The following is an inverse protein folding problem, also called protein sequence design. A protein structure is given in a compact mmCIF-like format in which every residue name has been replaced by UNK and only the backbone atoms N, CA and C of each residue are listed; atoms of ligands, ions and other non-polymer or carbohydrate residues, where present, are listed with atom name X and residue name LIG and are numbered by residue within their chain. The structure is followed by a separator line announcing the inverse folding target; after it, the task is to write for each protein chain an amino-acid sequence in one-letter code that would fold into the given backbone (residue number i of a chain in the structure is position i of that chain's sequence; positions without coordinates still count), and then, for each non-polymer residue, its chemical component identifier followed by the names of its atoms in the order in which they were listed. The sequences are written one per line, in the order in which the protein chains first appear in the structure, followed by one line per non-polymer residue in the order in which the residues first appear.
data_IF_431399117621
#
_entry.id   IF_431399117621
#
_cell.length_a   1.000
_cell.length_b   1.000
_cell.length_c   1.000
_cell.angle_alpha   90.00
_cell.angle_beta   90.00
_cell.angle_gamma   90.00
#
_symmetry.space_group_name_H-M   'P 1'
#
loop_
_entity.id
_entity.type
_entity.pdbx_description
1 polymer ?
#
# COMPACT_ATOMS: atom_id res chain seq x y z
N UNK A 1 49.87 -13.12 -75.30
CA UNK A 1 50.01 -13.21 -73.85
C UNK A 1 49.07 -12.00 -73.51
N UNK A 2 47.58 -12.31 -72.89
CA UNK A 2 46.94 -10.99 -72.46
C UNK A 2 46.98 -10.92 -70.58
N UNK A 3 47.64 -9.83 -70.31
CA UNK A 3 47.99 -9.84 -68.99
C UNK A 3 46.87 -8.43 -68.20
N UNK A 4 45.80 -8.96 -67.53
CA UNK A 4 44.86 -8.60 -67.34
C UNK A 4 45.16 -7.74 -66.02
N UNK A 5 45.03 -6.48 -66.04
CA UNK A 5 45.06 -5.66 -64.90
C UNK A 5 43.92 -5.46 -64.04
N UNK A 6 43.76 -5.18 -62.72
CA UNK A 6 43.15 -5.48 -61.51
C UNK A 6 43.07 -3.70 -61.30
N UNK A 7 41.70 -3.21 -61.22
CA UNK A 7 41.42 -1.60 -61.13
C UNK A 7 40.96 -1.66 -59.59
N UNK A 8 42.29 -1.13 -59.10
CA UNK A 8 41.84 -0.91 -57.25
C UNK A 8 40.77 0.22 -57.13
N UNK A 9 39.32 -0.21 -56.80
CA UNK A 9 38.60 1.02 -55.45
C UNK A 9 39.10 1.44 -54.54
N UNK A 10 39.45 3.17 -54.27
CA UNK A 10 39.48 3.44 -52.64
C UNK A 10 38.38 3.61 -52.13
N UNK A 11 37.77 2.96 -51.42
CA UNK A 11 35.99 3.81 -50.51
C UNK A 11 36.74 4.09 -49.50
N UNK A 12 36.59 5.85 -49.32
CA UNK A 12 36.32 6.49 -48.73
C UNK A 12 35.53 5.87 -47.18
N UNK A 13 36.04 5.59 -46.44
CA UNK A 13 34.91 5.40 -44.86
C UNK A 13 35.07 6.88 -43.91
N UNK A 14 33.96 7.61 -43.74
CA UNK A 14 33.72 8.62 -43.45
C UNK A 14 33.64 8.34 -41.66
N UNK A 15 34.16 8.32 -41.01
CA UNK A 15 33.86 8.01 -39.19
C UNK A 15 33.23 9.03 -38.65
N UNK A 16 32.18 8.67 -38.82
CA UNK A 16 31.42 10.04 -37.96
C UNK A 16 31.12 9.16 -36.34
N UNK A 17 32.33 10.26 -35.42
CA UNK A 17 32.45 9.83 -34.45
C UNK A 17 30.51 10.18 -33.84
N UNK A 18 29.92 9.52 -33.63
CA UNK A 18 28.73 9.75 -32.54
C UNK A 18 29.47 10.08 -31.16
N UNK A 19 28.53 11.12 -31.04
CA UNK A 19 28.59 11.91 -29.32
C UNK A 19 28.09 11.06 -28.90
N UNK A 20 28.67 10.73 -27.32
CA UNK A 20 27.69 9.73 -26.66
C UNK A 20 26.62 10.98 -26.14
N UNK A 21 25.88 10.77 -26.70
CA UNK A 21 24.19 11.74 -25.87
C UNK A 21 24.08 10.53 -24.78
N UNK A 22 24.91 10.93 -23.58
CA UNK A 22 23.95 10.47 -21.94
C UNK A 22 22.48 10.80 -21.86
N UNK A 23 21.91 9.80 -22.35
CA UNK A 23 20.29 9.66 -21.92
C UNK A 23 20.36 9.91 -20.82
N UNK A 24 19.98 11.19 -19.77
CA UNK A 24 19.63 10.95 -18.43
C UNK A 24 18.01 10.63 -18.67
N UNK A 25 18.69 9.05 -18.00
CA UNK A 25 17.27 8.54 -17.33
C UNK A 25 17.39 9.42 -16.09
N UNK A 26 16.10 10.34 -16.57
CA UNK A 26 14.82 10.73 -15.48
C UNK A 26 14.96 9.26 -14.54
N UNK A 27 15.45 8.77 -14.00
CA UNK A 27 15.07 7.68 -12.86
C UNK A 27 13.58 7.74 -12.21
N UNK A 28 12.68 7.27 -12.98
CA UNK A 28 11.12 7.59 -12.54
C UNK A 28 10.96 7.23 -11.32
N UNK A 29 10.95 8.01 -10.22
CA UNK A 29 10.80 7.57 -8.97
C UNK A 29 9.77 7.02 -8.42
N UNK A 30 10.35 5.78 -8.06
CA UNK A 30 9.19 4.54 -8.00
C UNK A 30 8.83 4.97 -6.74
N UNK A 31 7.19 5.41 -6.82
CA UNK A 31 6.66 5.65 -5.42
C UNK A 31 6.06 4.48 -5.08
N UNK A 32 6.93 4.39 -3.62
CA UNK A 32 6.45 3.02 -2.89
C UNK A 32 5.28 2.97 -2.76
N UNK A 33 4.69 1.41 -3.05
CA UNK A 33 2.73 0.86 -2.77
C UNK A 33 3.10 1.35 -1.10
N UNK A 34 1.21 1.93 -1.32
CA UNK A 34 0.57 2.44 0.03
C UNK A 34 -0.68 2.11 -0.12
N UNK A 35 -1.21 1.31 1.18
CA UNK A 35 -1.99 0.27 1.42
C UNK A 35 -3.22 1.17 1.56
N UNK A 36 -3.07 2.97 1.76
CA UNK A 36 -3.99 3.73 2.00
C UNK A 36 -4.32 4.51 0.53
N UNK A 37 -3.91 3.76 -0.54
CA UNK A 37 -3.66 4.56 -1.63
C UNK A 37 -4.68 3.43 -2.54
N UNK A 38 -4.17 2.34 -1.96
CA UNK A 38 -4.88 0.97 -2.81
C UNK A 38 -6.58 0.65 -2.40
N UNK A 39 -6.21 0.83 -1.23
CA UNK A 39 -7.96 1.52 -0.32
C UNK A 39 -8.56 2.20 -1.23
N UNK A 40 -8.08 3.41 -1.61
CA UNK A 40 -8.80 4.80 -2.59
C UNK A 40 -8.80 4.08 -3.74
N UNK A 41 -7.90 3.07 -4.30
CA UNK A 41 -8.41 2.78 -5.83
C UNK A 41 -9.73 1.99 -6.23
N UNK A 42 -9.48 1.14 -4.53
CA UNK A 42 -10.45 0.38 -4.72
C UNK A 42 -11.88 0.73 -4.61
N UNK A 43 -12.48 2.40 -4.27
CA UNK A 43 -13.33 2.51 -4.34
C UNK A 43 -13.69 3.54 -5.05
N UNK A 44 -12.45 3.65 -5.64
CA UNK A 44 -12.68 4.69 -7.37
C UNK A 44 -13.31 3.88 -8.15
N UNK A 45 -14.42 3.99 -8.71
CA UNK A 45 -15.22 3.34 -10.09
C UNK A 45 -14.28 3.20 -11.25
N UNK A 46 -13.02 4.47 -11.48
CA UNK A 46 -12.65 4.82 -12.63
C UNK A 46 -10.86 4.25 -12.45
N UNK A 47 -10.50 3.44 -11.82
CA UNK A 47 -9.73 2.72 -11.10
C UNK A 47 -9.71 1.30 -11.26
N UNK A 48 -8.95 0.58 -11.48
CA UNK A 48 -8.65 -1.03 -11.60
C UNK A 48 -7.74 -1.72 -10.67
N UNK A 49 -8.46 -1.36 -9.38
CA UNK A 49 -7.76 -1.19 -8.06
C UNK A 49 -6.66 -2.74 -8.59
N UNK A 50 -5.93 -3.00 -8.17
CA UNK A 50 -5.06 -4.55 -7.57
C UNK A 50 -5.92 -5.62 -6.88
N UNK A 51 -6.37 -6.72 -6.66
CA UNK A 51 -6.88 -7.78 -5.75
C UNK A 51 -5.57 -7.70 -4.72
N UNK A 52 -6.22 -8.15 -3.87
CA UNK A 52 -5.49 -8.56 -2.63
C UNK A 52 -4.15 -9.45 -2.90
N UNK A 53 -4.14 -10.30 -3.40
CA UNK A 53 -2.71 -10.80 -3.48
C UNK A 53 -2.23 -10.22 -4.42
N UNK A 54 -2.48 -9.16 -5.37
CA UNK A 54 -1.52 -8.45 -5.87
C UNK A 54 -0.78 -7.50 -5.45
N UNK A 55 -1.82 -6.60 -4.79
CA UNK A 55 -1.50 -5.49 -3.69
C UNK A 55 -0.20 -6.21 -2.83
N UNK A 56 -0.55 -7.04 -2.28
CA UNK A 56 0.72 -7.53 -1.19
C UNK A 56 1.51 -8.04 -2.12
N UNK A 57 2.13 -8.56 -3.16
CA UNK A 57 2.92 -8.68 -3.84
C UNK A 57 3.74 -7.61 -4.26
N UNK A 58 2.89 -6.28 -4.97
CA UNK A 58 3.33 -5.48 -5.01
C UNK A 58 4.01 -4.64 -4.00
N UNK A 59 3.59 -4.90 -2.54
CA UNK A 59 3.95 -4.41 -1.26
C UNK A 59 5.45 -5.12 -1.23
N UNK A 60 5.80 -6.53 -1.28
CA UNK A 60 6.50 -7.19 -1.17
C UNK A 60 7.81 -6.63 -2.18
N UNK A 61 7.60 -6.55 -3.40
CA UNK A 61 8.10 -5.85 -4.77
C UNK A 61 8.58 -4.34 -4.03
N UNK A 62 7.54 -3.81 -3.37
CA UNK A 62 8.05 -2.42 -3.16
C UNK A 62 9.05 -2.01 -2.07
N UNK A 63 9.14 -3.10 -0.83
CA UNK A 63 9.79 -2.93 0.09
C UNK A 63 11.88 -3.56 -0.12
N UNK A 64 11.11 -4.87 -1.39
CA UNK A 64 12.68 -5.50 -2.18
C UNK A 64 13.47 -4.14 -2.62
N UNK A 65 12.62 -3.29 -3.71
CA UNK A 65 12.88 -2.63 -4.45
C UNK A 65 13.94 -1.13 -3.75
N UNK A 66 13.19 -1.40 -2.57
CA UNK A 66 14.03 0.09 -1.67
C UNK A 66 14.94 -0.19 -0.80
N UNK A 67 15.45 -1.98 -0.83
CA UNK A 67 16.56 -2.13 -0.02
C UNK A 67 17.58 -1.70 0.20
N UNK A 68 17.95 -1.24 -1.14
CA UNK A 68 19.44 -0.45 -1.20
C UNK A 68 19.86 0.88 -1.50
N UNK A 69 18.42 1.59 -0.70
CA UNK A 69 18.25 2.79 -0.01
C UNK A 69 18.19 3.13 1.17
N UNK A 70 18.23 2.25 2.18
CA UNK A 70 17.06 2.19 3.56
C UNK A 70 18.08 2.95 4.54
N UNK A 71 19.45 3.35 4.50
CA UNK A 71 19.75 4.65 5.55
C UNK A 71 19.02 5.92 5.20
N UNK A 72 17.69 6.01 5.93
CA UNK A 72 17.45 7.39 6.37
C UNK A 72 15.98 7.71 5.54
N UNK A 73 15.42 7.35 4.70
CA UNK A 73 13.52 7.61 4.17
C UNK A 73 12.83 7.90 5.50
N UNK A 74 13.09 8.85 5.95
CA UNK A 74 12.23 9.69 7.00
C UNK A 74 11.19 8.92 7.56
N UNK A 75 10.75 8.75 9.04
CA UNK A 75 9.90 8.56 9.91
C UNK A 75 8.87 9.38 9.61
N UNK A 76 8.47 9.50 8.16
CA UNK A 76 6.94 10.29 7.78
C UNK A 76 6.16 10.16 9.07
N UNK A 77 5.73 11.16 9.85
CA UNK A 77 4.73 11.70 11.04
C UNK A 77 4.44 10.46 10.93
N UNK A 78 4.19 9.31 11.45
CA UNK A 78 2.99 8.69 11.84
C UNK A 78 1.94 9.40 12.86
N UNK A 79 1.42 10.57 12.43
CA UNK A 79 0.68 11.29 13.32
C UNK A 79 -0.43 10.19 13.77
N UNK A 80 -1.46 10.02 14.61
CA UNK A 80 -2.70 9.70 14.96
C UNK A 80 -2.68 7.84 15.27
N UNK A 81 -1.35 7.01 14.62
CA UNK A 81 -1.68 5.98 14.95
C UNK A 81 -0.14 5.54 16.06
N UNK A 82 -0.51 4.24 16.85
CA UNK A 82 0.18 3.45 17.63
C UNK A 82 0.32 2.43 16.99
N UNK A 83 1.30 1.69 16.43
CA UNK A 83 1.79 0.20 16.14
C UNK A 83 1.80 -0.65 16.80
N UNK A 84 1.33 -1.45 16.78
CA UNK A 84 1.79 -2.74 18.00
C UNK A 84 3.03 -3.54 17.81
N UNK A 85 3.76 -3.67 18.92
CA UNK A 85 5.28 -3.79 18.97
C UNK A 85 5.26 -5.47 19.11
N UNK A 86 4.06 -6.07 19.90
CA UNK A 86 3.88 -7.41 19.76
C UNK A 86 3.56 -8.27 18.55
N UNK A 87 4.40 -9.19 18.05
CA UNK A 87 4.11 -9.90 16.98
C UNK A 87 2.71 -10.59 17.00
N UNK A 88 2.49 -11.42 18.21
CA UNK A 88 1.43 -11.87 18.68
C UNK A 88 0.19 -11.02 18.26
N UNK A 89 0.38 -9.73 18.53
CA UNK A 89 -0.71 -8.84 18.16
C UNK A 89 -0.92 -8.48 16.96
N UNK A 90 -0.05 -8.75 15.95
CA UNK A 90 -0.08 -7.99 14.25
C UNK A 90 -0.71 -9.11 13.33
N UNK A 91 -1.66 -9.25 12.54
CA UNK A 91 -2.39 -9.98 11.95
C UNK A 91 -1.34 -9.93 10.83
N UNK A 92 -1.80 -11.43 9.84
CA UNK A 92 -0.70 -11.30 8.61
C UNK A 92 -1.21 -10.40 7.82
N UNK A 93 -0.61 -10.21 6.52
CA UNK A 93 -0.73 -8.78 5.87
C UNK A 93 -1.36 -9.20 4.62
N UNK A 94 -1.53 -10.58 4.72
CA UNK A 94 -2.47 -11.61 3.44
C UNK A 94 -3.93 -11.71 4.41
N UNK A 95 -3.98 -11.52 5.45
CA UNK A 95 -5.03 -11.39 5.73
C UNK A 95 -6.06 -10.15 6.17
N UNK A 96 -5.29 -9.03 6.68
CA UNK A 96 -5.52 -7.74 6.49
C UNK A 96 -5.92 -7.15 4.87
N UNK A 97 -5.21 -7.41 3.82
CA UNK A 97 -5.70 -7.10 2.90
C UNK A 97 -6.87 -7.54 2.22
N UNK A 98 -7.38 -8.61 2.89
CA UNK A 98 -8.43 -9.35 2.56
C UNK A 98 -9.76 -8.13 3.49
N UNK A 99 -8.94 -8.09 4.43
CA UNK A 99 -10.31 -7.33 5.60
C UNK A 99 -10.86 -5.75 5.27
N UNK A 100 -9.54 -5.41 5.01
CA UNK A 100 -9.74 -4.23 4.20
C UNK A 100 -10.31 -3.79 3.06
N UNK A 101 -9.84 -4.53 1.85
CA UNK A 101 -10.55 -4.65 0.75
C UNK A 101 -11.83 -5.31 0.79
N UNK A 102 -12.59 -5.88 1.56
CA UNK A 102 -13.75 -6.36 2.05
C UNK A 102 -14.55 -5.73 2.22
N UNK A 103 -14.43 -4.46 3.32
CA UNK A 103 -14.63 -3.20 3.49
C UNK A 103 -14.38 -2.37 2.60
N UNK A 104 -13.99 -2.32 1.80
CA UNK A 104 -13.50 -1.04 0.86
C UNK A 104 -14.74 -1.13 -0.52
N UNK A 105 -14.86 -2.52 -0.72
CA UNK A 105 -15.85 -3.46 -1.79
C UNK A 105 -17.22 -2.79 -1.52
N UNK A 106 -17.53 -2.91 -0.50
CA UNK A 106 -19.04 -2.56 0.16
C UNK A 106 -19.49 -1.35 -0.15
N UNK A 107 -18.72 -0.33 -0.44
CA UNK A 107 -19.38 1.02 -0.60
C UNK A 107 -19.59 1.55 0.35
N UNK A 108 -20.13 2.79 -0.09
CA UNK A 108 -21.11 3.35 1.09
C UNK A 108 -22.60 2.73 1.57
N UNK A 109 -22.56 1.70 0.46
CA UNK A 109 -23.92 0.69 0.90
C UNK A 109 -24.49 0.03 1.95
N UNK A 110 -23.22 0.35 2.90
CA UNK A 110 -22.88 -0.46 4.49
C UNK A 110 -22.62 0.39 5.07
N UNK A 111 -23.34 0.53 5.97
CA UNK A 111 -23.18 1.49 7.02
C UNK A 111 -23.23 0.80 8.76
N UNK A 112 -22.13 0.84 9.46
CA UNK A 112 -22.45 0.35 10.80
C UNK A 112 -23.00 1.45 11.98
N UNK A 113 -23.51 0.81 12.94
CA UNK A 113 -23.88 1.63 14.50
C UNK A 113 -22.25 1.01 15.45
N UNK A 114 -21.42 2.37 15.69
CA UNK A 114 -20.11 2.02 16.19
C UNK A 114 -21.12 2.57 18.18
N UNK A 115 -21.40 1.45 19.11
CA UNK A 115 -21.60 1.99 20.26
C UNK A 115 -21.24 2.60 21.16
N UNK A 116 -21.38 3.45 21.46
CA UNK A 116 -20.72 4.51 22.64
C UNK A 116 -20.16 3.75 23.78
N UNK A 117 -18.70 3.95 24.16
CA UNK A 117 -18.51 3.21 25.31
C UNK A 117 -18.74 1.94 25.78
N UNK A 118 -18.84 1.16 24.35
CA UNK A 118 -19.44 0.02 24.74
C UNK A 118 -18.27 -1.16 24.03
N UNK A 119 -19.08 -2.35 23.73
CA UNK A 119 -18.03 -3.62 23.40
C UNK A 119 -17.39 -2.85 22.13
N UNK A 120 -16.45 -3.14 21.31
CA UNK A 120 -16.02 -2.99 20.21
C UNK A 120 -17.14 -3.46 19.15
N UNK A 121 -17.06 -2.91 17.61
CA UNK A 121 -17.75 -3.25 17.00
C UNK A 121 -16.39 -4.15 16.18
N UNK A 122 -16.76 -5.44 15.96
CA UNK A 122 -16.02 -6.62 15.54
C UNK A 122 -16.44 -6.48 14.04
N UNK A 123 -15.12 -5.96 13.28
CA UNK A 123 -15.39 -6.75 11.61
C UNK A 123 -14.42 -7.53 11.21
N UNK A 124 -14.30 -7.77 10.03
CA UNK A 124 -14.00 -9.01 9.28
C UNK A 124 -13.51 -10.29 10.36
N UNK A 125 -14.58 -10.87 11.58
CA UNK A 125 -14.47 -12.12 12.00
C UNK A 125 -14.60 -13.18 11.21
N UNK A 126 -15.21 -13.47 9.76
CA UNK A 126 -15.25 -13.93 9.24
C UNK A 126 -13.81 -14.44 8.60
N UNK A 127 -12.46 -13.69 8.32
CA UNK A 127 -11.57 -13.97 8.21
C UNK A 127 -10.79 -14.51 9.02
N UNK A 128 -9.82 -15.76 8.70
CA UNK A 128 -9.06 -15.83 9.51
C UNK A 128 -8.08 -15.34 10.28
N UNK A 129 -7.19 -15.15 11.20
CA UNK A 129 -6.23 -14.65 11.86
C UNK A 129 -6.11 -13.24 11.67
N UNK A 130 -7.11 -12.45 11.49
CA UNK A 130 -7.58 -10.82 11.40
C UNK A 130 -8.84 -10.36 11.93
N UNK A 131 -8.69 -9.12 12.50
CA UNK A 131 -10.06 -8.42 12.94
C UNK A 131 -9.81 -7.09 12.87
N UNK A 132 -10.75 -6.38 12.30
CA UNK A 132 -10.50 -5.14 12.75
C UNK A 132 -11.63 -4.52 13.83
N UNK A 133 -11.44 -3.63 14.57
CA UNK A 133 -12.09 -3.82 16.32
C UNK A 133 -12.42 -2.09 15.77
N UNK A 134 -13.46 -1.41 16.40
CA UNK A 134 -13.78 -0.36 16.84
C UNK A 134 -14.41 0.23 17.55
N UNK A 135 -13.93 0.69 18.46
CA UNK A 135 -14.04 1.58 19.94
C UNK A 135 -14.16 2.97 19.99
N UNK A 136 -15.60 3.18 20.66
CA UNK A 136 -15.96 4.87 20.94
C UNK A 136 -15.60 5.13 22.16
N UNK A 137 -14.89 6.13 22.50
CA UNK A 137 -14.65 6.76 23.52
C UNK A 137 -15.83 7.96 24.18
N UNK A 138 -16.94 8.06 22.65
CA UNK A 138 -17.60 9.19 23.34
C UNK A 138 -19.31 8.27 23.96
N UNK A 139 -19.88 8.87 24.62
CA UNK A 139 -20.89 8.45 25.36
C UNK A 139 -22.22 8.04 23.91
N UNK A 140 -22.07 8.41 22.97
CA UNK A 140 -22.87 8.34 21.68
C UNK A 140 -22.83 7.66 20.94
N UNK A 141 -23.58 7.29 19.92
CA UNK A 141 -23.47 6.53 19.09
C UNK A 141 -23.21 6.91 17.18
N UNK A 142 -22.46 6.82 16.91
CA UNK A 142 -21.75 6.95 15.68
C UNK A 142 -22.03 6.22 14.35
N UNK A 143 -22.76 6.45 13.47
CA UNK A 143 -23.04 5.89 12.11
C UNK A 143 -21.73 5.76 11.24
N UNK A 144 -20.42 4.87 10.84
CA UNK A 144 -19.92 4.91 9.70
C UNK A 144 -19.65 3.93 9.06
N UNK A 145 -19.36 3.91 7.77
CA UNK A 145 -19.16 2.94 6.46
C UNK A 145 -18.80 2.13 6.18
N UNK A 146 -18.77 0.88 5.78
CA UNK A 146 -17.79 -0.14 5.83
C UNK A 146 -16.41 0.74 5.18
N UNK A 147 -16.50 1.70 3.96
CA UNK A 147 -15.05 2.18 3.05
C UNK A 147 -14.14 3.17 4.41
N UNK A 148 -15.36 4.13 5.31
CA UNK A 148 -14.34 4.66 6.54
C UNK A 148 -13.78 3.75 7.09
N UNK A 149 -14.25 2.31 7.63
CA UNK A 149 -12.98 1.42 8.41
C UNK A 149 -12.05 1.31 7.46
N UNK A 150 -11.97 0.81 6.05
CA UNK A 150 -11.52 0.51 5.68
C UNK A 150 -10.04 1.58 5.24
N UNK A 151 -10.37 2.43 5.06
CA UNK A 151 -9.61 3.90 4.76
C UNK A 151 -8.75 3.36 5.99
N UNK A 152 -9.27 3.77 7.39
CA UNK A 152 -8.60 3.55 8.87
C UNK A 152 -7.47 2.41 8.80
N UNK A 153 -8.09 1.25 8.46
CA UNK A 153 -7.37 0.09 7.99
C UNK A 153 -6.51 -0.21 7.41
N UNK A 154 -6.52 1.09 5.71
CA UNK A 154 -5.21 1.58 4.90
C UNK A 154 -4.39 1.92 5.41
N UNK A 155 -4.49 2.38 6.56
CA UNK A 155 -3.50 3.76 7.07
C UNK A 155 -2.64 3.40 8.02
N UNK A 156 -3.72 2.35 8.84
CA UNK A 156 -3.20 1.52 9.82
C UNK A 156 -1.64 0.70 9.24
N UNK A 157 -2.35 0.07 8.19
CA UNK A 157 -1.15 -0.94 7.25
C UNK A 157 -0.45 -0.01 6.54
N UNK A 158 -0.15 0.86 6.15
CA UNK A 158 0.92 1.80 5.66
C UNK A 158 1.94 1.80 6.43
N UNK A 159 1.41 2.65 7.82
CA UNK A 159 2.06 2.77 8.83
C UNK A 159 2.67 2.03 10.06
N UNK A 160 1.95 0.38 9.98
CA UNK A 160 2.54 -0.49 10.72
C UNK A 160 2.63 -1.81 10.20
N UNK A 161 2.90 -1.90 8.81
CA UNK A 161 3.43 -3.01 8.34
C UNK A 161 4.89 -3.01 8.51
N UNK A 162 5.46 -4.34 8.62
CA UNK A 162 6.99 -4.91 8.52
C UNK A 162 6.97 -6.14 8.28
N UNK A 163 7.57 -6.64 7.44
CA UNK A 163 7.33 -7.93 7.03
C UNK A 163 5.99 -8.15 6.55
N UNK A 164 5.75 -9.51 6.63
CA UNK A 164 4.75 -10.07 6.39
C UNK A 164 3.52 -9.90 7.81
N UNK A 165 3.67 -8.94 8.47
CA UNK A 165 2.40 -8.58 9.58
C UNK A 165 2.58 -7.19 9.52
N UNK A 166 0.84 -6.90 9.91
CA UNK A 166 0.51 -5.53 10.40
C UNK A 166 -0.47 -5.61 11.59
N UNK A 167 -0.65 -4.33 12.17
CA UNK A 167 -1.49 -4.53 13.12
C UNK A 167 -1.20 -2.80 14.13
N UNK A 168 -2.21 -2.51 14.79
CA UNK A 168 -1.83 -1.55 15.70
C UNK A 168 -3.23 -0.54 15.69
N UNK A 169 -3.22 0.56 16.47
CA UNK A 169 -4.60 1.55 15.87
C UNK A 169 -4.37 3.20 15.98
N UNK A 170 -5.46 3.41 15.00
CA UNK A 170 -5.54 4.71 14.62
C UNK A 170 -6.82 5.28 15.30
N UNK A 171 -6.49 6.85 15.94
CA UNK A 171 -7.65 7.65 15.99
C UNK A 171 -8.25 8.40 14.74
N UNK A 172 -9.01 8.57 14.21
CA UNK A 172 -9.57 8.79 12.91
C UNK A 172 -9.88 10.28 13.41
N UNK A 173 -9.15 11.25 12.17
CA UNK A 173 -9.25 12.34 12.32
C UNK A 173 -10.53 12.99 12.48
N UNK A 174 -11.43 12.70 11.10
CA UNK A 174 -12.93 13.19 11.34
C UNK A 174 -13.63 13.00 12.69
N UNK A 175 -13.40 11.87 13.39
CA UNK A 175 -13.56 11.88 14.77
C UNK A 175 -12.80 11.08 15.44
N UNK A 176 -11.75 11.87 16.35
CA UNK A 176 -11.10 11.87 17.31
C UNK A 176 -11.52 11.07 18.60
N UNK A 177 -12.66 10.65 18.73
CA UNK A 177 -13.00 9.41 19.67
C UNK A 177 -13.50 8.12 19.19
N UNK A 178 -13.15 7.58 17.88
CA UNK A 178 -13.44 6.44 17.39
C UNK A 178 -12.12 6.20 17.37
N UNK A 179 -11.69 5.29 18.02
CA UNK A 179 -9.98 4.26 17.77
C UNK A 179 -10.57 3.17 16.73
N UNK A 180 -9.79 2.68 15.58
CA UNK A 180 -9.64 1.67 14.50
C UNK A 180 -8.61 0.88 14.96
N UNK A 181 -8.70 -0.33 15.13
CA UNK A 181 -7.61 -1.35 15.94
C UNK A 181 -7.60 -2.36 14.57
N UNK A 182 -6.86 -2.30 14.38
CA UNK A 182 -6.22 -3.81 13.08
C UNK A 182 -5.84 -4.72 13.83
N UNK A 183 -5.66 -5.73 14.18
CA UNK A 183 -4.85 -6.99 15.23
C UNK A 183 -5.20 -8.59 14.78
N UNK A 184 -4.20 -8.99 15.25
CA UNK A 184 -4.77 -10.54 15.13
C UNK A 184 -5.77 -10.77 15.78
N UNK A 185 -6.81 -11.79 15.50
CA UNK A 185 -7.74 -12.60 16.07
C UNK A 185 -7.26 -13.46 16.77
#
# INVERSE_FOLDING_TARGET
MVAMKFATIAVLATVAVAAPTTAVTTAKEVKPFSWSQWVADIMNPDVVALTPEQAVEAYYQSINATASTHDGAAKVKRFNRTCATSENWRADVDAASKCVSGLAAQGTGVSYTVKGQSNALELCKDIPGVLLDVYSYYNGDYQWTAQEFAVGGGHIMDGCTWGGRTGGAIYEDASPLLQITLRRR
#
